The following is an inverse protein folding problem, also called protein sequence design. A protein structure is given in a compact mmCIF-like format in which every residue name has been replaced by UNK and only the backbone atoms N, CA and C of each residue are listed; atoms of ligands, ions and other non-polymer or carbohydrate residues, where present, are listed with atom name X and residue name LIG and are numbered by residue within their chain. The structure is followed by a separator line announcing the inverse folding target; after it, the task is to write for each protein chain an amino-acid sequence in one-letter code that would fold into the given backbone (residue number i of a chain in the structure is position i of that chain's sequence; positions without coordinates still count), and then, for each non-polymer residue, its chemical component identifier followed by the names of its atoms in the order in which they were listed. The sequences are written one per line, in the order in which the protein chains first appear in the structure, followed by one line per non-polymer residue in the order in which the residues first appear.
data_IF_565096012309
#
_entry.id   IF_565096012309
#
_cell.length_a   1.000
_cell.length_b   1.000
_cell.length_c   1.000
_cell.angle_alpha   90.00
_cell.angle_beta   90.00
_cell.angle_gamma   90.00
#
_symmetry.space_group_name_H-M   'P 1'
#
loop_
_entity.id
_entity.type
_entity.pdbx_description
1 polymer ?
#
# COMPACT_ATOMS: atom_id res chain seq x y z
N UNK A 1 1.38 26.31 20.59
CA UNK A 1 2.19 24.92 20.43
C UNK A 1 2.37 24.91 18.84
N UNK A 2 3.63 25.38 18.55
CA UNK A 2 4.38 25.68 17.16
C UNK A 2 3.95 24.14 16.51
N UNK A 3 3.62 24.11 15.18
CA UNK A 3 3.32 23.34 14.05
C UNK A 3 4.52 23.25 13.53
N UNK A 4 5.54 21.98 14.16
CA UNK A 4 7.02 21.90 13.01
C UNK A 4 6.65 21.41 12.15
N UNK A 5 7.47 22.17 11.28
CA UNK A 5 7.28 21.73 10.10
C UNK A 5 7.88 20.61 9.05
N UNK A 6 8.13 19.66 10.39
CA UNK A 6 8.99 18.56 10.19
C UNK A 6 7.90 17.51 9.28
N UNK A 7 6.49 17.58 8.82
CA UNK A 7 6.19 16.61 8.41
C UNK A 7 5.68 16.88 6.77
N UNK A 8 6.84 17.15 6.66
CA UNK A 8 6.62 17.80 4.98
C UNK A 8 6.94 16.28 4.00
N UNK A 9 6.32 16.50 2.90
CA UNK A 9 6.16 15.31 1.78
C UNK A 9 7.55 15.11 1.35
N UNK A 10 8.44 14.19 1.43
CA UNK A 10 9.57 14.76 0.93
C UNK A 10 9.44 13.75 -0.86
N UNK A 11 9.41 14.82 -1.56
CA UNK A 11 9.44 14.25 -3.35
C UNK A 11 10.18 13.39 -3.45
N UNK A 12 11.37 14.07 -2.95
CA UNK A 12 12.76 12.56 -3.57
C UNK A 12 12.70 11.26 -2.84
N UNK A 13 12.19 10.71 -1.95
CA UNK A 13 11.63 9.71 -1.53
C UNK A 13 10.27 9.15 -2.38
N UNK A 14 9.53 9.62 -2.45
CA UNK A 14 8.52 9.10 -3.32
C UNK A 14 9.08 9.01 -4.67
N UNK A 15 10.21 9.87 -5.19
CA UNK A 15 10.33 9.39 -6.79
C UNK A 15 11.66 8.05 -6.77
N UNK A 16 12.18 8.16 -5.66
CA UNK A 16 12.83 6.72 -4.93
C UNK A 16 12.59 5.34 -5.19
N UNK A 17 11.19 5.32 -4.20
CA UNK A 17 9.60 4.69 -4.43
C UNK A 17 9.50 3.86 -5.42
N UNK A 18 9.04 5.06 -6.62
CA UNK A 18 8.69 5.09 -7.57
C UNK A 18 9.81 4.01 -8.58
N UNK A 19 10.92 4.84 -8.48
CA UNK A 19 11.96 4.30 -9.71
C UNK A 19 12.14 2.72 -9.08
N UNK A 20 12.15 2.45 -7.57
CA UNK A 20 12.08 0.85 -7.34
C UNK A 20 11.22 0.29 -8.28
N UNK A 21 9.93 0.28 -8.05
CA UNK A 21 8.36 0.27 -8.58
C UNK A 21 8.81 -0.16 -9.92
N UNK A 22 8.91 0.92 -10.28
CA UNK A 22 9.14 0.81 -12.33
C UNK A 22 10.38 0.32 -12.97
N UNK A 23 11.46 0.68 -12.19
CA UNK A 23 12.78 0.56 -13.10
C UNK A 23 12.97 -1.06 -12.31
N UNK A 24 13.59 -1.23 -11.66
CA UNK A 24 13.62 -2.42 -10.66
C UNK A 24 12.93 -3.63 -10.79
N UNK A 25 11.54 -3.14 -10.24
CA UNK A 25 10.68 -4.60 -10.13
C UNK A 25 10.27 -4.72 -11.21
N UNK A 26 9.52 -3.60 -11.73
CA UNK A 26 8.88 -4.29 -13.20
C UNK A 26 7.37 -4.49 -13.44
N UNK A 27 7.06 -4.66 -14.28
CA UNK A 27 5.78 -4.81 -14.82
C UNK A 27 5.07 -6.17 -13.89
N UNK A 28 4.18 -5.37 -13.41
CA UNK A 28 3.19 -5.93 -11.93
C UNK A 28 1.88 -6.46 -11.75
N UNK A 29 2.15 -7.22 -13.53
CA UNK A 29 0.61 -8.10 -13.89
C UNK A 29 0.82 -8.78 -13.63
N UNK A 30 -0.56 -9.33 -12.82
CA UNK A 30 -1.36 -10.64 -12.02
C UNK A 30 -0.36 -11.84 -12.73
N UNK A 31 0.50 -12.41 -13.62
CA UNK A 31 0.67 -13.62 -14.36
C UNK A 31 1.95 -13.56 -13.43
N UNK A 32 2.87 -12.47 -13.12
CA UNK A 32 4.08 -12.73 -12.91
C UNK A 32 4.32 -12.75 -11.46
N UNK A 33 4.32 -14.20 -10.73
CA UNK A 33 4.50 -14.35 -9.32
C UNK A 33 5.49 -13.83 -8.18
N UNK A 34 6.73 -14.02 -8.95
CA UNK A 34 8.24 -13.27 -8.48
C UNK A 34 7.76 -11.83 -8.25
N UNK A 35 6.96 -11.14 -9.42
CA UNK A 35 7.28 -9.76 -9.21
C UNK A 35 6.35 -8.95 -8.29
N UNK A 36 4.99 -9.72 -7.85
CA UNK A 36 4.18 -9.33 -6.92
C UNK A 36 4.85 -10.04 -5.63
N UNK A 37 5.34 -10.93 -5.54
CA UNK A 37 6.30 -10.90 -4.49
C UNK A 37 6.89 -10.03 -3.86
N UNK A 38 7.87 -9.84 -4.74
CA UNK A 38 9.34 -8.76 -4.31
C UNK A 38 8.37 -7.36 -4.78
N UNK A 39 7.25 -7.01 -4.91
CA UNK A 39 6.55 -5.78 -4.90
C UNK A 39 5.93 -5.68 -3.25
N UNK A 40 5.57 -7.14 -3.25
CA UNK A 40 5.10 -7.06 -1.95
C UNK A 40 6.09 -6.88 -0.13
N UNK A 41 7.30 -7.48 -0.60
CA UNK A 41 7.75 -7.69 0.41
C UNK A 41 8.40 -5.98 0.00
N UNK A 42 8.95 -5.06 -0.89
CA UNK A 42 9.40 -3.95 -0.88
C UNK A 42 8.22 -3.07 -0.25
N UNK A 43 6.76 -2.89 -0.11
CA UNK A 43 6.04 -2.35 0.01
C UNK A 43 5.42 -2.26 1.80
N UNK A 44 5.84 -3.52 2.48
CA UNK A 44 5.68 -4.12 3.79
C UNK A 44 7.30 -3.78 4.29
N UNK A 45 8.26 -3.75 3.28
CA UNK A 45 9.61 -3.27 4.32
C UNK A 45 9.26 -1.64 4.39
N UNK A 46 9.02 -1.13 3.45
CA UNK A 46 9.08 0.30 3.54
C UNK A 46 7.81 1.16 4.73
N UNK A 47 7.10 0.22 5.04
CA UNK A 47 6.28 0.29 5.89
C UNK A 47 6.49 0.39 7.24
N UNK A 48 7.00 -1.12 7.38
CA UNK A 48 7.51 -1.39 8.61
C UNK A 48 8.55 -0.87 9.01
N UNK A 49 9.59 0.17 8.15
CA UNK A 49 10.26 0.89 8.51
C UNK A 49 10.02 2.33 9.18
N UNK A 50 8.62 2.78 8.96
CA UNK A 50 7.83 3.53 9.50
C UNK A 50 7.60 3.43 10.77
N UNK A 51 6.86 2.12 11.44
CA UNK A 51 6.35 2.18 12.56
C UNK A 51 7.27 2.52 13.67
N UNK A 52 8.70 2.57 13.79
CA UNK A 52 9.25 2.77 14.63
C UNK A 52 9.29 4.55 14.75
N UNK A 53 9.07 5.32 13.60
CA UNK A 53 9.08 6.98 13.78
C UNK A 53 7.40 6.96 13.99
N UNK A 54 6.47 6.60 13.68
CA UNK A 54 5.04 6.39 13.85
C UNK A 54 5.06 6.70 15.76
N UNK A 55 6.01 5.23 16.22
CA UNK A 55 5.63 5.17 17.59
C UNK A 55 6.22 6.15 18.51
N UNK A 56 7.27 7.03 17.74
CA UNK A 56 8.16 8.24 18.28
C UNK A 56 6.86 9.32 18.39
N UNK A 57 6.37 9.26 17.73
CA UNK A 57 5.27 10.33 17.35
C UNK A 57 3.24 10.25 17.68
N UNK A 58 3.60 9.41 18.63
CA UNK A 58 2.67 8.88 19.30
C UNK A 58 1.17 7.80 18.40
N UNK A 59 2.18 7.13 17.44
CA UNK A 59 1.00 6.72 16.31
C UNK A 59 1.03 5.63 16.18
N UNK A 60 0.10 4.49 16.17
CA UNK A 60 0.19 3.21 16.00
C UNK A 60 0.09 2.71 14.89
N UNK A 61 1.09 2.33 14.04
CA UNK A 61 0.68 1.76 12.90
C UNK A 61 0.68 0.18 12.57
N UNK A 62 0.05 -0.66 12.04
CA UNK A 62 -0.68 -1.84 11.71
C UNK A 62 -0.93 -1.97 10.47
N UNK A 63 -0.02 -3.43 9.67
CA UNK A 63 -0.34 -3.95 8.78
C UNK A 63 -0.99 -5.12 8.20
N UNK A 64 -2.38 -5.29 8.22
CA UNK A 64 -2.95 -6.42 7.39
C UNK A 64 -2.99 -7.27 6.11
N UNK A 65 -2.77 -7.97 5.94
CA UNK A 65 -2.60 -9.06 4.62
C UNK A 65 -3.50 -9.63 4.27
N UNK A 66 -4.04 -9.20 3.61
CA UNK A 66 -5.73 -9.63 3.05
C UNK A 66 -5.33 -10.44 1.66
N UNK A 67 -5.84 -11.81 1.62
CA UNK A 67 -5.92 -11.86 0.17
C UNK A 67 -7.41 -12.54 -0.73
N UNK A 68 -8.24 -12.10 -1.31
CA UNK A 68 -9.23 -11.85 -2.17
C UNK A 68 -9.27 -12.80 -2.86
N UNK A 69 -10.72 -14.04 -3.24
CA UNK A 69 -10.71 -14.24 -4.78
C UNK A 69 -12.61 -14.25 -4.18
N UNK A 70 -12.61 -14.42 -6.04
CA UNK A 70 -14.15 -14.31 -6.41
C UNK A 70 -14.17 -13.89 -7.47
N UNK A 71 -15.84 -13.61 -8.29
CA UNK A 71 -15.96 -13.64 -9.55
C UNK A 71 -16.84 -12.37 -9.83
N UNK A 72 -16.70 -11.23 -10.77
CA UNK A 72 -17.14 -10.98 -11.90
C UNK A 72 -17.95 -11.29 -13.06
N UNK A 73 -19.37 -10.46 -13.80
CA UNK A 73 -20.17 -10.72 -14.21
C UNK A 73 -19.67 -8.96 -15.07
N UNK A 74 -19.03 -9.77 -16.95
CA UNK A 74 -18.79 -8.70 -17.55
C UNK A 74 -19.55 -9.23 -18.94
N UNK A 75 -20.76 -7.85 -19.54
CA UNK A 75 -21.61 -8.59 -20.48
C UNK A 75 -22.10 -9.72 -19.97
N UNK A 76 -21.96 -10.88 -21.04
CA UNK A 76 -22.43 -12.28 -20.74
C UNK A 76 -21.57 -13.14 -20.05
N UNK A 77 -20.12 -12.75 -19.85
CA UNK A 77 -18.96 -13.82 -19.83
C UNK A 77 -19.02 -13.56 -17.85
N UNK A 78 -18.61 -14.56 -17.07
CA UNK A 78 -18.29 -14.61 -15.89
C UNK A 78 -16.84 -14.84 -15.94
N UNK A 79 -15.83 -14.06 -15.02
CA UNK A 79 -14.38 -14.08 -15.06
C UNK A 79 -14.07 -14.04 -13.00
N UNK A 80 -13.17 -15.17 -13.47
CA UNK A 80 -12.78 -15.51 -12.26
C UNK A 80 -11.41 -15.09 -10.84
N UNK A 81 -12.04 -13.98 -10.38
CA UNK A 81 -10.09 -13.97 -9.85
C UNK A 81 -9.48 -14.74 -8.67
N UNK A 82 -8.43 -15.12 -8.45
CA UNK A 82 -7.89 -15.93 -7.49
C UNK A 82 -6.65 -15.17 -7.06
N UNK A 83 -6.00 -15.19 -5.46
CA UNK A 83 -4.87 -14.47 -5.19
C UNK A 83 -4.65 -12.83 -5.12
N UNK A 84 -5.94 -12.15 -5.34
CA UNK A 84 -6.18 -10.79 -5.45
C UNK A 84 -5.38 -10.31 -3.82
N UNK A 85 -4.04 -9.67 -3.32
CA UNK A 85 -3.45 -9.60 -2.36
C UNK A 85 -3.24 -8.20 -2.63
N UNK A 86 -4.10 -7.65 -1.04
CA UNK A 86 -4.44 -6.30 -0.48
C UNK A 86 -3.75 -6.23 0.52
N UNK A 87 -2.80 -5.32 0.76
CA UNK A 87 -2.64 -4.68 1.81
C UNK A 87 -3.07 -3.79 2.68
N UNK A 88 -3.80 -3.41 3.62
CA UNK A 88 -4.41 -2.89 4.58
C UNK A 88 -3.56 -2.01 5.17
N UNK A 89 -3.55 -0.85 5.94
CA UNK A 89 -2.38 -0.25 6.65
C UNK A 89 -3.31 0.77 7.58
N UNK A 90 -3.49 0.29 8.83
CA UNK A 90 -3.84 0.80 9.81
C UNK A 90 -3.01 1.87 10.66
N UNK A 91 -3.12 3.44 10.54
CA UNK A 91 -2.65 4.06 10.95
C UNK A 91 -3.22 4.72 12.10
N UNK A 92 -3.03 4.53 14.03
CA UNK A 92 -4.27 5.45 14.64
C UNK A 92 -3.28 6.17 15.80
N UNK A 93 -3.79 7.02 16.33
CA UNK A 93 -3.18 7.56 17.76
C UNK A 93 -2.79 6.06 18.64
N UNK A 94 -1.82 6.28 19.40
CA UNK A 94 -1.77 5.21 20.93
C UNK A 94 -2.58 5.75 21.52
N UNK A 95 -3.32 4.51 21.95
CA UNK A 95 -4.10 4.32 23.32
C UNK A 95 -5.65 5.04 22.81
N UNK A 96 -6.12 5.09 21.25
CA UNK A 96 -7.03 5.56 20.15
C UNK A 96 -8.16 4.17 20.69
N UNK A 97 -9.47 4.99 21.39
CA UNK A 97 -10.58 4.30 21.87
C UNK A 97 -11.40 5.06 20.14
N UNK A 98 -11.53 3.41 19.54
CA UNK A 98 -12.11 3.26 18.41
C UNK A 98 -13.95 3.69 18.77
N UNK A 99 -14.49 3.96 19.96
CA UNK A 99 -15.86 4.44 20.24
C UNK A 99 -16.25 5.64 20.28
N UNK A 100 -14.87 6.55 20.28
CA UNK A 100 -15.17 7.64 19.98
C UNK A 100 -14.39 8.42 18.56
N UNK A 101 -14.35 7.82 18.05
CA UNK A 101 -14.02 7.94 16.70
C UNK A 101 -15.47 8.78 15.81
N UNK A 102 -15.30 9.97 15.37
CA UNK A 102 -16.12 10.24 14.91
C UNK A 102 -15.76 10.03 13.13
N UNK A 103 -14.84 9.79 12.50
CA UNK A 103 -14.56 9.18 10.96
C UNK A 103 -13.11 9.01 10.81
N UNK A 104 -12.73 8.59 9.75
CA UNK A 104 -11.44 7.55 9.25
C UNK A 104 -11.20 8.60 7.84
N UNK A 105 -10.07 8.66 7.55
CA UNK A 105 -9.35 8.87 6.20
C UNK A 105 -9.22 7.85 5.92
N UNK A 106 -10.29 7.37 4.51
CA UNK A 106 -9.37 5.54 3.80
C UNK A 106 -8.58 6.73 2.64
N UNK A 107 -7.52 6.06 2.75
CA UNK A 107 -6.32 6.94 0.81
C UNK A 107 -5.98 5.52 0.32
N UNK A 108 -6.30 5.39 -0.65
CA UNK A 108 -6.03 4.15 -1.21
C UNK A 108 -5.08 4.01 -2.80
N UNK A 109 -4.76 3.38 -3.31
CA UNK A 109 -3.84 3.22 -4.50
C UNK A 109 -4.01 1.66 -5.13
N UNK A 110 -3.85 1.76 -6.49
CA UNK A 110 -3.47 0.18 -6.67
C UNK A 110 -1.98 0.19 -6.85
N UNK A 111 -1.44 -0.80 -6.90
CA UNK A 111 -0.16 -1.30 -6.91
C UNK A 111 0.48 -2.07 -8.14
N UNK A 112 -0.81 -2.72 -9.19
CA UNK A 112 -0.74 -3.87 -9.76
C UNK A 112 -0.58 -2.91 -11.06
N UNK A 113 0.01 -2.81 -12.39
CA UNK A 113 0.24 -2.46 -13.27
C UNK A 113 -0.83 -3.16 -14.21
N UNK A 114 -0.91 -2.36 -15.78
CA UNK A 114 -1.35 -3.01 -16.58
C UNK A 114 -0.57 -4.26 -17.53
N UNK A 115 -1.14 -5.10 -17.84
CA UNK A 115 -0.59 -6.27 -18.86
C UNK A 115 0.82 -5.59 -19.59
N UNK A 116 1.88 -5.47 -19.87
CA UNK A 116 2.81 -5.11 -20.56
C UNK A 116 3.37 -3.56 -20.39
N UNK A 117 2.70 -3.48 -18.96
CA UNK A 117 3.59 -1.98 -18.68
C UNK A 117 3.87 -2.26 -17.53
N UNK A 118 4.69 -1.27 -17.37
CA UNK A 118 5.39 -1.03 -16.13
C UNK A 118 4.68 0.35 -14.63
N UNK A 119 3.83 0.36 -15.72
CA UNK A 119 3.35 2.05 -14.86
C UNK A 119 3.95 2.99 -14.76
N UNK A 120 3.99 4.02 -14.47
CA UNK A 120 4.71 5.47 -14.73
C UNK A 120 6.14 5.27 -14.48
N UNK A 121 6.79 5.72 -15.45
CA UNK A 121 8.32 5.46 -15.12
C UNK A 121 8.49 6.85 -15.67
#
# INVERSE_FOLDING_TARGET
VGYDSDTDFSEVRALDDLAELSLKIGSRAGSQRFVIEETRRFIVHSIEELVPLGGKMGWNITIEKVTVEGAYRWKTQKYFYKNLHHLLVHVEPDGYDHSTCQGSLLVNTHIDSAVASPGAG
#
